data_IF_927778933715
#
_entry.id   IF_927778933715
#
_cell.length_a   1.000
_cell.length_b   1.000
_cell.length_c   1.000
_cell.angle_alpha   90.00
_cell.angle_beta   90.00
_cell.angle_gamma   90.00
#
_symmetry.space_group_name_H-M   'P 1'
#
loop_
_entity.id
_entity.type
_entity.pdbx_description
1 polymer ?
#
# COMPACT_ATOMS: atom_id res chain seq x y z
N UNK A 1 -7.50 -10.21 1.21
CA UNK A 1 -7.28 -11.34 1.75
C UNK A 1 -8.59 -11.12 3.30
N UNK A 2 -9.43 -11.56 3.64
CA UNK A 2 -10.73 -11.48 4.41
C UNK A 2 -9.95 -11.91 5.96
N UNK A 3 -9.57 -10.76 6.74
CA UNK A 3 -8.95 -11.49 8.12
C UNK A 3 -9.82 -10.11 9.00
N UNK A 4 -11.31 -10.66 9.80
CA UNK A 4 -11.90 -10.25 10.25
C UNK A 4 -10.92 -9.64 11.57
N UNK A 5 -10.76 -8.08 11.79
CA UNK A 5 -9.60 -7.33 12.34
C UNK A 5 -10.62 -6.56 13.58
N UNK A 6 -11.12 -7.77 14.87
CA UNK A 6 -12.04 -7.54 15.64
C UNK A 6 -11.69 -7.07 17.08
N UNK A 7 -10.37 -7.16 17.21
CA UNK A 7 -10.07 -6.44 18.83
C UNK A 7 -8.61 -5.73 18.65
N UNK A 8 -8.92 -4.83 19.54
CA UNK A 8 -7.51 -4.04 19.67
C UNK A 8 -6.21 -4.55 19.77
N UNK A 9 -6.12 -5.98 20.24
CA UNK A 9 -4.72 -7.09 19.87
C UNK A 9 -4.47 -7.21 18.44
N UNK A 10 -5.36 -6.92 17.82
CA UNK A 10 -5.79 -7.56 16.72
C UNK A 10 -5.17 -6.03 15.57
N UNK A 11 -5.49 -5.00 15.82
CA UNK A 11 -4.74 -3.88 15.18
C UNK A 11 -3.17 -3.61 15.45
N UNK A 12 -3.05 -4.09 16.79
CA UNK A 12 -1.80 -3.92 17.29
C UNK A 12 -0.72 -4.80 16.91
N UNK A 13 -1.22 -5.97 16.30
CA UNK A 13 -0.58 -6.94 15.45
C UNK A 13 -0.72 -6.51 14.19
N UNK A 14 -1.70 -6.33 13.25
CA UNK A 14 -1.88 -5.82 12.24
C UNK A 14 -0.66 -5.03 12.02
N UNK A 15 -0.75 -3.78 12.73
CA UNK A 15 0.20 -2.23 12.65
C UNK A 15 1.55 -3.34 12.31
N UNK A 16 2.04 -4.26 13.24
CA UNK A 16 3.42 -4.61 13.56
C UNK A 16 3.79 -5.47 12.36
N UNK A 17 3.11 -6.44 11.28
CA UNK A 17 2.93 -7.02 10.39
C UNK A 17 3.37 -5.77 9.17
N UNK A 18 2.53 -4.57 9.19
CA UNK A 18 2.62 -3.67 8.06
C UNK A 18 3.71 -3.15 8.17
N UNK A 19 3.94 -2.87 8.89
CA UNK A 19 5.75 -2.17 9.43
C UNK A 19 6.52 -2.91 8.89
N UNK A 20 6.12 -4.43 8.94
CA UNK A 20 7.62 -5.46 8.42
C UNK A 20 7.53 -5.81 7.20
N UNK A 21 6.31 -5.67 6.61
CA UNK A 21 6.11 -5.74 5.31
C UNK A 21 6.83 -4.91 4.66
N UNK A 22 6.27 -3.77 4.90
CA UNK A 22 6.49 -2.47 4.16
C UNK A 22 8.18 -1.94 4.42
N UNK A 23 8.36 -2.46 4.72
CA UNK A 23 9.75 -2.05 5.52
C UNK A 23 10.12 -0.65 5.71
N UNK A 24 8.96 -0.22 6.72
CA UNK A 24 8.68 0.77 7.37
C UNK A 24 9.77 2.05 7.73
N UNK A 25 10.49 1.38 8.66
CA UNK A 25 11.54 1.52 9.32
C UNK A 25 13.24 1.56 8.44
N UNK A 26 13.22 0.96 7.30
CA UNK A 26 14.10 1.27 6.30
C UNK A 26 13.73 2.48 5.08
N UNK A 27 12.66 2.56 5.38
CA UNK A 27 11.98 3.67 4.31
C UNK A 27 12.01 5.43 5.68
N UNK A 28 11.76 5.05 6.35
CA UNK A 28 12.35 6.27 7.45
C UNK A 28 13.63 6.52 7.73
N UNK A 29 14.80 5.57 7.52
CA UNK A 29 15.82 6.15 7.56
C UNK A 29 16.65 6.65 6.47
N UNK A 30 15.59 6.19 5.16
CA UNK A 30 15.99 7.27 3.82
C UNK A 30 15.37 8.35 3.68
N UNK A 31 14.33 8.87 4.56
CA UNK A 31 13.57 10.09 4.44
C UNK A 31 14.85 10.54 5.79
N UNK A 32 14.78 10.36 7.01
CA UNK A 32 16.03 10.88 7.25
C UNK A 32 16.97 11.49 6.93
N UNK A 33 17.78 10.72 6.38
CA UNK A 33 19.14 10.99 5.14
C UNK A 33 18.51 12.48 4.36
N UNK A 34 17.68 12.20 4.27
CA UNK A 34 17.70 13.10 2.92
C UNK A 34 16.70 14.46 3.50
N UNK A 35 16.20 14.36 4.52
CA UNK A 35 15.48 15.34 5.44
C UNK A 35 16.82 16.07 6.59
N UNK A 36 17.68 15.31 6.79
CA UNK A 36 18.86 15.81 7.51
C UNK A 36 20.01 16.95 6.68
N UNK A 37 20.01 16.47 5.02
CA UNK A 37 20.94 16.63 4.54
C UNK A 37 20.27 18.10 3.42
N UNK A 38 18.82 18.35 3.31
CA UNK A 38 18.16 19.36 3.20
C UNK A 38 18.25 20.83 4.29
N UNK A 39 18.76 20.21 5.66
CA UNK A 39 18.44 21.01 6.96
C UNK A 39 19.27 22.43 6.65
N UNK A 40 20.88 22.44 6.31
CA UNK A 40 21.75 23.17 6.09
C UNK A 40 21.11 24.19 4.89
N UNK A 41 20.93 23.77 3.53
CA UNK A 41 20.53 23.99 2.40
C UNK A 41 18.57 25.20 2.78
N UNK A 42 18.11 24.40 3.48
CA UNK A 42 16.92 24.99 4.42
C UNK A 42 17.05 26.17 4.83
N UNK A 43 17.48 25.83 6.10
CA UNK A 43 17.91 27.28 7.11
C UNK A 43 18.46 28.56 6.46
N UNK A 44 19.59 28.65 5.11
CA UNK A 44 19.79 29.38 4.93
C UNK A 44 18.71 29.70 3.95
N UNK A 45 17.84 29.38 2.68
CA UNK A 45 16.71 29.78 2.53
C UNK A 45 15.86 30.33 3.54
N UNK A 46 15.70 29.66 4.14
CA UNK A 46 14.63 30.55 5.19
C UNK A 46 15.38 32.18 5.93
N UNK A 47 16.56 32.18 6.61
CA UNK A 47 17.11 33.08 6.34
C UNK A 47 17.34 34.41 5.56
N UNK A 48 17.76 33.96 4.34
CA UNK A 48 17.27 34.69 3.03
C UNK A 48 16.12 35.03 2.52
N UNK A 49 15.43 34.37 2.75
CA UNK A 49 13.62 35.10 2.94
C UNK A 49 13.17 35.78 3.60
N UNK A 50 13.56 35.68 4.87
CA UNK A 50 13.60 36.26 6.03
C UNK A 50 14.26 37.71 6.00
N UNK A 51 15.48 37.77 5.84
CA UNK A 51 16.40 39.12 5.56
C UNK A 51 15.70 39.66 4.60
N UNK A 52 15.22 39.00 3.11
CA UNK A 52 14.47 40.06 1.79
C UNK A 52 12.98 40.48 2.53
N UNK A 53 12.30 39.94 3.09
CA UNK A 53 10.77 40.43 3.23
C UNK A 53 10.81 40.93 4.41
N UNK A 54 11.57 40.85 5.56
CA UNK A 54 10.87 41.67 7.22
C UNK A 54 12.48 42.25 7.42
N UNK A 55 13.91 42.36 6.53
CA UNK A 55 15.04 42.67 7.06
C UNK A 55 16.10 41.88 8.23
N UNK A 56 16.80 42.14 8.29
CA UNK A 56 17.81 41.43 8.80
C UNK A 56 17.79 40.85 10.40
N UNK A 57 17.09 42.45 11.18
CA UNK A 57 16.28 42.03 12.09
C UNK A 57 15.02 40.73 12.26
N UNK A 58 13.97 40.51 11.37
CA UNK A 58 13.46 39.44 11.37
C UNK A 58 14.22 38.53 10.97
N UNK A 59 14.94 38.11 10.46
CA UNK A 59 15.79 37.19 10.16
C UNK A 59 17.02 36.59 11.57
N UNK A 60 17.24 37.67 12.32
CA UNK A 60 17.95 37.27 13.22
C UNK A 60 16.91 36.75 14.75
N UNK A 61 15.75 37.33 14.60
CA UNK A 61 14.96 37.18 15.66
C UNK A 61 14.41 35.59 15.22
N UNK A 62 14.13 35.65 13.87
CA UNK A 62 13.79 34.01 13.41
C UNK A 62 14.54 32.91 14.16
N UNK A 63 15.92 33.00 13.98
CA UNK A 63 17.15 32.37 14.11
C UNK A 63 17.25 32.34 15.51
N UNK A 64 17.06 33.48 16.35
CA UNK A 64 16.89 32.71 17.66
C UNK A 64 16.11 32.47 18.48
N UNK A 65 14.74 32.91 17.76
CA UNK A 65 13.51 31.37 18.51
C UNK A 65 13.53 30.71 17.96
N UNK A 66 13.81 30.53 16.36
CA UNK A 66 14.24 28.76 16.32
C UNK A 66 15.11 28.25 16.37
N UNK A 67 16.35 28.66 17.09
CA UNK A 67 16.91 28.26 17.92
C UNK A 67 16.75 27.35 19.31
N UNK A 68 15.64 28.01 20.19
CA UNK A 68 14.76 26.99 21.29
C UNK A 68 14.30 26.14 20.38
N UNK A 69 13.65 25.74 19.58
CA UNK A 69 13.06 24.97 19.09
C UNK A 69 13.76 23.60 19.06
N UNK A 70 14.83 23.98 18.54
CA UNK A 70 16.63 23.17 17.89
C UNK A 70 17.29 22.27 19.00
N UNK A 71 17.64 20.98 18.66
CA UNK A 71 18.37 20.51 19.72
C UNK A 71 19.91 21.71 19.38
N UNK A 72 20.50 21.41 20.82
CA UNK A 72 21.47 22.27 20.59
C UNK A 72 22.96 21.87 19.79
N UNK A 73 23.00 20.81 19.23
CA UNK A 73 23.56 20.42 18.10
C UNK A 73 22.70 20.83 16.50
N UNK A 74 21.64 21.33 16.12
CA UNK A 74 20.73 22.00 14.82
C UNK A 74 21.02 23.36 15.30
N UNK A 75 21.28 24.00 16.49
CA UNK A 75 21.89 25.34 16.73
C UNK A 75 23.12 25.62 16.63
N UNK A 76 24.02 24.82 17.21
CA UNK A 76 24.99 25.26 16.15
C UNK A 76 25.29 24.95 14.63
N UNK A 77 24.91 24.02 14.20
CA UNK A 77 24.43 23.97 12.67
C UNK A 77 23.91 24.77 12.05
N UNK A 78 23.04 25.53 12.82
CA UNK A 78 22.60 26.73 12.14
C UNK A 78 23.03 27.73 12.11
N UNK A 79 24.29 28.16 13.30
CA UNK A 79 24.88 29.40 13.24
C UNK A 79 26.73 29.15 12.37
N UNK A 80 27.06 27.82 12.42
CA UNK A 80 27.45 27.54 11.47
C UNK A 80 27.22 27.93 9.70
N UNK A 81 25.71 27.27 9.72
CA UNK A 81 25.18 27.62 8.53
C UNK A 81 25.22 29.36 7.83
N UNK A 82 24.46 30.06 8.96
CA UNK A 82 24.78 31.28 8.61
C UNK A 82 25.82 32.07 8.89
N UNK A 83 26.51 31.73 9.22
CA UNK A 83 28.13 32.65 9.41
C UNK A 83 28.98 32.49 8.19
N UNK A 84 28.99 30.98 7.65
CA UNK A 84 29.47 30.48 6.79
C UNK A 84 28.97 30.92 5.06
N UNK A 85 27.93 31.08 5.15
CA UNK A 85 27.32 31.71 3.87
C UNK A 85 27.14 33.40 3.94
N UNK A 86 27.16 33.96 4.73
CA UNK A 86 26.85 35.40 5.06
C UNK A 86 27.60 36.00 4.34
N UNK A 87 27.97 35.69 3.36
CA UNK A 87 29.45 36.69 2.05
C UNK A 87 29.58 36.23 0.69
N UNK A 88 28.71 35.26 0.10
CA UNK A 88 29.41 34.20 -1.00
C UNK A 88 28.23 34.44 -1.58
N UNK A 89 27.50 34.98 -2.77
CA UNK A 89 26.61 34.81 -3.71
C UNK A 89 26.67 33.50 -4.62
N UNK A 90 28.10 33.18 -5.00
CA UNK A 90 27.65 31.48 -5.34
C UNK A 90 27.22 30.64 -4.40
N UNK A 91 27.37 30.52 -3.53
CA UNK A 91 27.03 29.62 -1.90
C UNK A 91 25.48 29.52 -2.40
N UNK A 92 24.66 30.47 -2.67
CA UNK A 92 23.16 30.34 -2.63
C UNK A 92 22.85 29.43 -3.75
N UNK A 93 23.22 29.83 -4.43
CA UNK A 93 22.37 29.07 -5.75
C UNK A 93 22.76 27.60 -5.58
N UNK A 94 23.98 27.09 -5.20
CA UNK A 94 24.63 25.59 -4.66
C UNK A 94 23.39 25.16 -4.05
N UNK A 95 23.27 25.90 -2.70
CA UNK A 95 22.59 26.15 -1.54
C UNK A 95 21.26 25.41 -1.78
N UNK A 96 20.62 26.48 -2.83
CA UNK A 96 19.45 26.34 -3.62
C UNK A 96 18.86 24.77 -4.69
N UNK A 97 20.17 24.56 -5.04
CA UNK A 97 20.16 23.44 -5.92
C UNK A 97 20.28 22.52 -5.22
N UNK A 98 20.58 21.97 -3.99
CA UNK A 98 21.03 21.22 -2.80
C UNK A 98 19.27 20.65 -1.84
N UNK A 99 19.03 22.16 -2.01
CA UNK A 99 17.56 22.08 -1.27
C UNK A 99 16.25 21.81 -2.26
N UNK A 100 16.71 22.11 -3.49
CA UNK A 100 15.43 21.55 -4.18
C UNK A 100 15.54 19.80 -4.15
N UNK A 101 16.57 19.53 -4.15
CA UNK A 101 17.16 17.87 -4.87
C UNK A 101 16.54 17.18 -3.31
N UNK A 102 17.09 17.60 -2.62
CA UNK A 102 17.35 16.90 -1.10
C UNK A 102 15.47 16.88 -1.11
N UNK A 103 15.11 18.16 -0.95
CA UNK A 103 13.12 18.34 -0.88
C UNK A 103 12.46 17.30 -1.47
N UNK A 104 13.04 17.36 -2.70
CA UNK A 104 12.28 16.11 -3.65
C UNK A 104 12.60 14.67 -3.38
N UNK A 105 13.76 14.53 -3.45
CA UNK A 105 13.90 12.89 -2.70
C UNK A 105 13.11 13.01 -0.84
N UNK A 106 13.16 14.02 -0.26
CA UNK A 106 12.36 13.65 1.07
C UNK A 106 10.84 13.02 0.76
N UNK A 107 10.24 14.30 0.18
CA UNK A 107 9.00 14.03 -0.48
C UNK A 107 9.11 12.69 -1.40
N UNK A 108 9.70 12.44 -2.02
CA UNK A 108 9.39 10.35 -3.22
C UNK A 108 9.57 9.39 -1.97
N UNK A 109 10.42 10.03 -1.27
CA UNK A 109 10.69 8.85 0.11
C UNK A 109 9.43 8.82 0.93
N UNK A 110 8.86 9.44 1.59
CA UNK A 110 7.19 9.93 2.01
C UNK A 110 6.19 9.00 0.50
N UNK A 111 6.41 9.52 0.19
CA UNK A 111 5.12 9.58 -1.27
C UNK A 111 5.17 7.59 -1.41
N UNK A 112 6.36 7.40 -1.60
CA UNK A 112 6.67 5.75 -1.81
C UNK A 112 6.35 5.31 -0.64
N UNK A 113 6.63 5.48 0.62
CA UNK A 113 6.42 5.05 1.80
C UNK A 113 4.60 4.68 2.03
N UNK A 114 4.24 6.40 1.73
CA UNK A 114 2.80 5.77 1.60
C UNK A 114 2.03 5.17 0.32
N UNK A 115 2.44 4.64 -0.49
CA UNK A 115 2.07 4.22 -1.83
C UNK A 115 1.88 2.93 -1.36
N UNK A 116 2.96 2.27 -0.46
CA UNK A 116 3.44 1.08 -0.22
C UNK A 116 3.26 0.60 1.00
N UNK A 117 2.23 1.36 1.55
CA UNK A 117 1.43 1.00 2.79
C UNK A 117 -0.28 1.00 2.34
N UNK A 118 -0.43 1.02 1.32
CA UNK A 118 -2.04 1.27 0.76
C UNK A 118 -2.14 0.55 -0.41
N UNK A 119 -0.73 0.05 -0.80
CA UNK A 119 -0.94 -0.94 -1.88
C UNK A 119 -1.34 -0.07 -2.84
N UNK A 120 -0.78 1.28 -3.22
CA UNK A 120 -1.11 1.94 -4.89
C UNK A 120 0.25 1.75 -5.48
N UNK A 121 0.51 2.26 -6.30
CA UNK A 121 1.07 1.90 -7.57
C UNK A 121 2.20 3.06 -7.73
N UNK A 122 3.41 2.28 -7.57
CA UNK A 122 4.49 3.31 -7.75
C UNK A 122 5.42 4.19 -8.61
N UNK A 123 4.46 3.92 -10.02
CA UNK A 123 4.42 4.11 -11.50
C UNK A 123 3.66 5.85 -11.47
N UNK A 124 4.29 6.31 -10.43
CA UNK A 124 3.64 7.93 -10.75
C UNK A 124 4.62 8.75 -11.83
N UNK A 125 4.32 9.38 -12.54
CA UNK A 125 4.83 10.40 -13.19
C UNK A 125 5.43 11.78 -12.53
N UNK A 126 6.84 12.07 -12.30
CA UNK A 126 7.74 12.79 -11.94
C UNK A 126 6.97 14.32 -11.76
N UNK A 127 5.88 14.54 -12.78
CA UNK A 127 5.43 16.08 -12.65
C UNK A 127 4.40 15.77 -11.30
N UNK A 128 3.25 14.61 -11.31
CA UNK A 128 2.46 14.06 -10.58
C UNK A 128 2.83 14.35 -8.91
N UNK A 129 4.39 13.62 -8.75
CA UNK A 129 4.85 13.87 -7.63
C UNK A 129 5.29 15.31 -7.03
N UNK A 130 5.53 16.10 -7.97
CA UNK A 130 6.12 17.28 -7.48
C UNK A 130 4.90 18.12 -7.41
N UNK A 131 3.85 18.18 -7.83
CA UNK A 131 2.65 18.58 -7.70
C UNK A 131 1.77 18.18 -6.39
N UNK A 132 1.77 16.94 -5.95
CA UNK A 132 1.14 16.80 -4.42
C UNK A 132 2.26 16.87 -4.11
N UNK A 133 3.56 17.07 -4.36
CA UNK A 133 4.63 17.76 -3.08
C UNK A 133 4.30 19.68 -2.68
N UNK A 134 4.06 20.49 -3.72
CA UNK A 134 3.98 21.39 -3.86
C UNK A 134 2.33 21.59 -2.88
N UNK A 135 1.14 20.25 -2.84
CA UNK A 135 -0.03 20.90 -2.13
C UNK A 135 0.60 20.93 -0.66
N UNK A 136 1.24 19.52 -0.87
CA UNK A 136 1.34 18.91 0.73
C UNK A 136 2.23 20.35 1.31
N UNK A 137 2.87 20.43 1.04
CA UNK A 137 4.08 21.53 1.65
C UNK A 137 3.21 22.90 2.15
N UNK A 138 2.69 23.05 0.90
CA UNK A 138 1.74 24.44 0.69
C UNK A 138 0.41 24.38 1.59
N UNK A 139 0.06 23.37 2.01
CA UNK A 139 -0.76 23.26 2.76
C UNK A 139 -0.40 22.64 4.16
N UNK A 140 0.66 21.70 4.37
CA UNK A 140 1.42 22.68 5.65
C UNK A 140 1.74 23.69 6.18
N UNK A 141 2.17 24.94 5.04
CA UNK A 141 2.30 26.09 5.27
C UNK A 141 1.53 26.84 5.97
N UNK A 142 0.19 26.75 5.12
CA UNK A 142 -1.18 27.48 6.02
C UNK A 142 -1.20 27.11 7.30
N UNK A 143 -1.32 25.67 7.24
CA UNK A 143 -1.48 25.20 8.79
C UNK A 143 -0.95 25.91 9.82
N UNK A 144 0.72 25.92 9.59
CA UNK A 144 1.52 26.34 10.13
C UNK A 144 1.35 28.06 10.87
N UNK A 145 0.95 28.74 9.13
CA UNK A 145 0.62 29.91 9.60
C UNK A 145 -0.60 30.50 10.53
N UNK A 146 -1.84 29.60 9.69
CA UNK A 146 -2.94 29.52 11.28
C UNK A 146 -3.24 29.12 12.00
N UNK A 147 -2.00 28.06 12.85
CA UNK A 147 -1.95 28.29 13.95
C UNK A 147 -1.37 29.31 14.58
N UNK A 148 -0.26 29.55 14.53
CA UNK A 148 0.43 30.91 14.81
C UNK A 148 -0.29 32.51 14.85
N UNK A 149 -1.47 32.36 13.77
CA UNK A 149 -2.28 33.27 13.97
C UNK A 149 -3.19 32.91 15.54
N UNK A 150 -3.90 31.67 14.87
CA UNK A 150 -4.25 30.94 16.49
C UNK A 150 -4.11 31.38 17.55
N UNK A 151 -2.71 31.16 17.82
CA UNK A 151 -1.82 31.23 19.04
C UNK A 151 -1.82 32.77 19.32
N UNK A 152 -1.88 33.80 18.33
CA UNK A 152 -1.83 35.40 18.47
C UNK A 152 -3.33 35.87 18.57
N UNK A 153 -4.55 35.20 18.41
CA UNK A 153 -5.79 35.51 18.75
C UNK A 153 -5.77 35.01 20.19
N UNK A 154 -5.59 33.89 20.68
CA UNK A 154 -5.53 33.52 21.56
C UNK A 154 -5.18 34.45 23.23
N UNK A 155 -3.93 35.14 22.56
CA UNK A 155 -3.47 36.37 23.76
C UNK A 155 -4.23 37.36 24.08
N UNK A 156 -5.37 37.54 23.28
CA UNK A 156 -6.33 38.31 23.24
C UNK A 156 -8.10 37.76 24.14
N UNK A 157 -7.28 36.62 24.16
CA UNK A 157 -8.69 35.94 25.38
C UNK A 157 -8.28 35.18 26.97
N UNK A 158 -7.98 35.70 27.80
CA UNK A 158 -6.98 35.38 28.71
C UNK A 158 -7.42 34.75 29.49
N UNK A 159 -8.98 35.30 30.13
CA UNK A 159 -9.92 34.17 30.94
C UNK A 159 -10.37 32.82 30.64
N UNK A 160 -9.52 32.75 29.22
CA UNK A 160 -10.27 30.87 29.35
C UNK A 160 -9.40 29.81 29.70
N UNK A 161 -9.75 29.27 30.36
CA UNK A 161 -8.62 28.03 30.79
C UNK A 161 -7.85 27.01 30.03
N UNK A 162 -7.14 28.23 29.34
CA UNK A 162 -6.17 27.64 28.47
C UNK A 162 -4.92 25.83 28.96
N UNK A 163 -4.99 26.71 30.30
CA UNK A 163 -3.68 25.92 30.82
C UNK A 163 -3.78 24.02 31.02
N UNK A 164 -5.00 23.80 31.17
CA UNK A 164 -5.78 22.51 30.68
C UNK A 164 -5.50 21.75 29.29
N UNK A 165 -5.87 22.74 28.72
CA UNK A 165 -6.56 22.09 27.22
C UNK A 165 -5.21 22.46 26.39
N UNK A 166 -3.81 22.95 26.75
CA UNK A 166 -2.76 23.55 26.16
C UNK A 166 -2.15 22.36 24.94
N UNK A 167 -2.35 20.85 25.67
CA UNK A 167 -1.58 20.03 25.16
C UNK A 167 -2.40 19.06 24.36
N UNK A 168 -3.74 19.86 24.29
CA UNK A 168 -4.64 19.37 23.58
C UNK A 168 -5.26 20.05 22.37
N UNK A 169 -4.67 21.07 22.28
CA UNK A 169 -4.77 22.19 21.38
C UNK A 169 -3.54 22.08 20.70
N UNK A 170 -2.29 22.01 21.01
CA UNK A 170 -1.28 21.41 20.45
C UNK A 170 -1.16 20.13 19.78
N UNK A 171 -2.06 18.89 20.20
CA UNK A 171 -1.95 17.71 18.99
C UNK A 171 -3.18 18.36 18.63
N UNK A 172 -3.90 19.25 18.79
CA UNK A 172 -5.26 19.26 17.38
C UNK A 172 -4.19 20.11 16.16
N UNK A 173 -3.54 21.11 16.82
CA UNK A 173 -3.16 22.23 15.92
C UNK A 173 -1.72 21.42 14.68
N UNK A 174 -0.79 20.12 15.36
CA UNK A 174 -0.19 19.55 14.83
C UNK A 174 -0.69 18.65 13.96
N UNK A 175 -1.74 18.12 14.50
CA UNK A 175 -2.74 17.33 13.46
C UNK A 175 -3.40 17.49 11.94
N UNK A 176 -3.89 18.94 12.57
CA UNK A 176 -4.01 19.85 11.32
C UNK A 176 -2.56 20.03 10.52
N UNK A 177 -1.87 20.43 11.09
CA UNK A 177 -0.31 20.44 10.66
C UNK A 177 -0.14 18.75 9.60
N UNK A 178 0.04 18.22 9.78
CA UNK A 178 -0.14 16.87 9.28
C UNK A 178 -0.82 16.24 8.30
N UNK A 179 -2.19 16.40 8.35
CA UNK A 179 -2.97 16.63 7.57
C UNK A 179 -2.81 15.94 6.31
N UNK A 180 -2.65 17.04 5.20
CA UNK A 180 -2.63 17.29 4.49
C UNK A 180 -1.38 15.86 3.52
N UNK A 181 -0.54 15.53 4.79
CA UNK A 181 0.45 14.69 4.12
C UNK A 181 -0.25 12.94 4.28
N UNK A 182 -1.41 13.00 5.32
CA UNK A 182 -2.46 11.84 5.17
C UNK A 182 -3.21 11.56 4.20
N UNK A 183 -3.73 13.26 3.92
CA UNK A 183 -4.65 12.95 2.67
C UNK A 183 -4.36 13.18 1.30
N UNK A 184 -3.11 13.57 1.19
CA UNK A 184 -2.52 13.73 -0.16
C UNK A 184 -1.89 12.28 -0.80
N UNK A 185 -0.94 11.54 0.23
CA UNK A 185 0.13 11.07 -0.18
C UNK A 185 -0.25 9.39 -0.84
N UNK A 186 -0.75 9.10 -0.15
CA UNK A 186 -1.60 7.77 -0.21
C UNK A 186 -1.91 7.42 -1.60
N UNK A 187 -2.31 8.22 -2.45
CA UNK A 187 -2.71 8.45 -3.68
C UNK A 187 -3.99 7.61 -4.03
N UNK A 188 -4.47 7.31 -3.31
CA UNK A 188 -5.72 6.06 -3.46
C UNK A 188 -7.72 7.22 -3.85
N UNK A 189 -8.13 6.42 -4.61
CA UNK A 189 -9.27 6.96 -5.25
C UNK A 189 -10.10 7.22 -3.79
N UNK A 190 -10.78 8.08 -3.42
CA UNK A 190 -11.58 8.24 -2.28
C UNK A 190 -11.29 8.29 -0.84
N UNK A 191 -10.32 8.36 -0.82
CA UNK A 191 -9.54 8.65 1.10
C UNK A 191 -10.32 9.77 1.26
N UNK A 192 -11.55 9.36 2.47
CA UNK A 192 -12.34 10.94 3.12
C UNK A 192 -10.77 11.55 4.02
N UNK A 193 -11.39 12.58 4.08
CA UNK A 193 -10.53 13.41 5.46
C UNK A 193 -10.54 13.10 7.28
N UNK A 194 -11.72 12.09 6.86
CA UNK A 194 -11.92 11.26 8.17
C UNK A 194 -11.29 10.52 8.40
N UNK A 195 -10.76 9.13 7.28
CA UNK A 195 -9.75 8.36 7.15
C UNK A 195 -8.52 8.55 7.69
N UNK A 196 -8.19 10.09 6.95
CA UNK A 196 -6.71 10.41 7.22
C UNK A 196 -6.50 10.88 8.87
N UNK A 197 -7.75 11.29 9.28
CA UNK A 197 -7.42 12.10 10.42
C UNK A 197 -6.52 11.63 11.84
N UNK A 198 -7.09 9.88 11.93
CA UNK A 198 -6.68 9.27 13.06
C UNK A 198 -5.42 9.05 13.18
N UNK A 199 -4.45 8.97 11.68
CA UNK A 199 -2.99 9.03 11.77
C UNK A 199 -2.59 10.04 11.63
N UNK A 200 -2.97 11.20 11.46
CA UNK A 200 -2.43 12.92 11.44
C UNK A 200 -2.40 12.67 13.06
N UNK A 201 -3.46 12.41 13.74
CA UNK A 201 -3.77 12.71 15.23
C UNK A 201 -2.66 11.85 16.45
N UNK A 202 -2.29 10.42 15.49
CA UNK A 202 -1.32 9.52 15.81
C UNK A 202 0.26 9.97 16.05
N UNK A 203 0.37 10.52 14.98
CA UNK A 203 1.77 11.39 14.03
C UNK A 203 1.97 12.83 15.22
N UNK A 204 0.89 13.39 15.00
CA UNK A 204 0.63 14.78 16.12
C UNK A 204 1.28 13.80 17.60
N UNK A 205 0.79 13.35 18.12
CA UNK A 205 0.59 12.69 19.44
C UNK A 205 2.22 12.02 19.85
N UNK A 206 2.67 11.71 18.98
CA UNK A 206 4.32 10.62 18.44
C UNK A 206 5.15 11.79 18.41
N UNK A 207 4.85 13.04 17.93
CA UNK A 207 5.96 13.92 17.35
C UNK A 207 6.04 14.64 19.07
N UNK A 208 4.47 15.50 19.47
CA UNK A 208 4.82 15.61 20.90
C UNK A 208 5.71 14.67 22.09
N UNK A 209 5.66 13.71 21.76
CA UNK A 209 6.19 12.93 22.75
C UNK A 209 7.99 12.51 22.61
N UNK A 210 8.41 13.01 21.34
CA UNK A 210 9.41 12.71 20.48
C UNK A 210 10.09 14.00 21.20
N UNK A 211 9.50 15.53 20.67
CA UNK A 211 9.80 16.60 21.37
C UNK A 211 10.21 16.12 22.60
N UNK A 212 9.53 15.99 23.65
CA UNK A 212 9.60 15.85 24.62
C UNK A 212 10.64 14.75 25.60
N UNK A 213 10.78 13.25 24.69
CA UNK A 213 12.13 12.69 25.14
C UNK A 213 13.53 13.28 24.61
N UNK A 214 13.62 14.12 23.69
CA UNK A 214 13.94 14.86 23.30
C UNK A 214 14.63 15.92 23.25
N UNK A 215 13.72 16.37 24.39
CA UNK A 215 14.67 17.41 25.19
C UNK A 215 15.12 17.21 26.59
N UNK A 216 14.55 16.29 27.43
CA UNK A 216 14.95 15.40 28.09
C UNK A 216 16.53 14.55 28.08
N UNK A 217 16.89 14.31 26.90
CA UNK A 217 17.90 13.41 26.38
C UNK A 217 18.57 14.66 26.00
N UNK A 218 18.88 15.89 25.73
CA UNK A 218 19.79 17.05 25.03
C UNK A 218 19.83 17.42 26.65
N UNK A 219 18.62 18.05 27.36
CA UNK A 219 19.49 18.23 28.53
C UNK A 219 20.12 17.84 29.43
N UNK A 220 20.20 16.45 29.29
CA UNK A 220 21.31 15.95 29.96
C UNK A 220 22.62 15.14 28.93
N UNK A 221 22.47 15.35 27.90
CA UNK A 221 23.87 15.34 26.93
C UNK A 221 24.74 16.25 27.34
N UNK A 222 24.70 17.26 27.57
CA UNK A 222 25.65 18.17 27.69
C UNK A 222 26.61 18.48 28.82
N UNK A 223 26.51 16.73 29.76
CA UNK A 223 27.54 16.23 30.15
C UNK A 223 28.49 15.66 30.00
N UNK A 224 28.11 15.31 28.45
CA UNK A 224 29.18 14.08 27.48
C UNK A 224 29.72 14.74 26.65
N UNK A 225 30.99 15.40 27.22
CA UNK A 225 31.98 16.69 26.42
C UNK A 225 32.54 15.53 25.23
N UNK A 226 32.48 14.13 25.19
CA UNK A 226 33.28 13.42 25.08
C UNK A 226 33.08 13.00 23.14
N UNK A 227 31.65 13.62 23.15
CA UNK A 227 31.35 13.32 21.80
C UNK A 227 31.13 14.76 20.59
N UNK A 228 31.30 15.68 21.14
CA UNK A 228 31.35 16.72 20.00
C UNK A 228 29.75 17.29 19.39
N UNK A 229 30.37 17.77 18.18
CA UNK A 229 29.88 18.10 16.96
C UNK A 229 29.27 16.53 16.11
N UNK A 230 30.32 15.37 16.44
CA UNK A 230 29.81 14.04 15.89
C UNK A 230 28.23 13.76 16.56
N UNK A 231 28.31 13.93 17.98
CA UNK A 231 27.57 13.00 18.77
C UNK A 231 25.97 13.81 18.43
N UNK A 232 26.53 15.54 18.46
CA UNK A 232 25.43 15.93 17.51
C UNK A 232 24.62 15.58 16.64
N UNK A 233 25.34 15.64 15.36
CA UNK A 233 24.88 14.85 13.75
C UNK A 233 24.47 13.87 14.27
N UNK A 234 24.59 12.65 14.83
CA UNK A 234 23.96 11.31 15.31
C UNK A 234 22.71 11.27 15.93
N UNK A 235 22.66 12.49 16.90
CA UNK A 235 21.53 12.40 17.86
C UNK A 235 20.45 13.42 17.01
N UNK A 236 20.80 14.13 15.83
CA UNK A 236 19.73 14.62 15.01
C UNK A 236 19.35 13.77 14.04
N UNK A 237 20.30 12.98 13.43
CA UNK A 237 19.96 11.48 12.33
C UNK A 237 19.08 11.45 13.62
N UNK A 238 18.96 10.58 14.82
CA UNK A 238 18.73 9.63 15.26
C UNK A 238 17.09 10.59 15.54
N UNK A 239 16.99 11.72 15.84
CA UNK A 239 15.55 12.62 15.77
C UNK A 239 14.83 12.35 14.48
N UNK A 240 15.38 12.65 13.51
CA UNK A 240 15.16 12.54 12.36
C UNK A 240 14.31 11.14 11.99
N UNK A 241 15.47 10.07 12.28
CA UNK A 241 15.03 8.50 12.15
C UNK A 241 13.67 8.39 13.06
N UNK A 242 13.14 8.87 14.24
CA UNK A 242 12.27 8.39 14.78
C UNK A 242 11.18 9.27 14.92
N UNK A 243 11.25 10.68 13.96
CA UNK A 243 10.34 11.52 13.56
C UNK A 243 9.68 10.72 11.71
N UNK A 244 10.25 10.00 11.05
CA UNK A 244 10.17 9.19 9.97
C UNK A 244 9.35 8.13 10.22
N UNK A 245 10.04 7.31 11.64
CA UNK A 245 9.46 6.08 12.05
C UNK A 245 7.58 6.42 12.14
N UNK A 246 7.63 7.49 13.32
CA UNK A 246 6.33 8.07 13.81
C UNK A 246 5.30 8.36 12.75
N UNK A 247 5.93 9.43 11.39
CA UNK A 247 5.17 9.62 10.63
C UNK A 247 4.35 8.71 9.60
N UNK A 248 5.37 7.49 9.55
CA UNK A 248 4.81 6.02 8.77
C UNK A 248 4.38 5.31 9.26
N UNK A 249 4.30 5.20 10.26
CA UNK A 249 3.21 4.58 11.65
C UNK A 249 2.04 5.13 11.32
N UNK A 250 1.75 6.65 11.33
CA UNK A 250 0.56 7.19 11.28
C UNK A 250 -0.56 6.46 9.83
N UNK A 251 0.55 6.49 9.33
CA UNK A 251 -0.28 5.76 7.70
C UNK A 251 -0.33 4.41 8.02
N UNK A 252 -0.09 2.95 8.45
CA UNK A 252 -0.05 2.03 8.90
C UNK A 252 -1.56 2.34 10.24
N UNK A 253 -1.46 3.07 10.81
CA UNK A 253 -2.45 2.83 11.54
C UNK A 253 -3.91 3.25 10.75
N UNK A 254 -3.60 4.45 9.95
CA UNK A 254 -4.65 4.81 9.01
C UNK A 254 -4.97 3.62 8.54
N UNK A 255 -4.60 3.09 7.40
CA UNK A 255 -4.64 1.91 6.48
C UNK A 255 -5.06 0.60 7.42
N UNK A 256 -4.18 -0.15 8.99
CA UNK A 256 -5.62 -0.68 9.22
C UNK A 256 -6.75 -0.21 9.77
N UNK A 257 -6.68 0.77 9.82
CA UNK A 257 -8.07 1.36 10.75
C UNK A 257 -9.48 1.15 9.46
N UNK A 258 -8.86 1.50 8.38
CA UNK A 258 -9.79 1.77 6.79
C UNK A 258 -9.81 0.65 6.37
N UNK A 259 -9.13 -0.58 6.60
CA UNK A 259 -9.43 -2.05 6.09
C UNK A 259 -10.37 -2.60 7.20
N UNK A 260 -10.32 -2.28 8.52
CA UNK A 260 -11.39 -2.78 9.32
C UNK A 260 -12.57 -2.18 9.20
N UNK A 261 -13.01 -1.28 8.77
CA UNK A 261 -14.13 -0.60 8.63
C UNK A 261 -14.71 -0.86 7.44
N UNK A 262 -14.16 -1.49 6.25
CA UNK A 262 -14.35 -1.51 5.31
C UNK A 262 -14.87 -3.33 5.08
N UNK A 263 -13.81 -4.07 6.09
CA UNK A 263 -14.47 -5.61 6.76
C UNK A 263 -15.39 -5.59 7.46
N UNK A 264 -16.37 -4.95 8.23
CA UNK A 264 -17.37 -5.02 9.21
C UNK A 264 -18.42 -4.23 8.04
N UNK A 265 -18.46 -3.33 7.02
CA UNK A 265 -19.66 -2.73 6.16
C UNK A 265 -20.05 -4.14 5.18
N UNK A 266 -18.93 -4.71 4.63
CA UNK A 266 -19.26 -5.79 3.66
C UNK A 266 -19.94 -7.31 4.83
N UNK A 267 -19.51 -7.29 5.85
CA UNK A 267 -20.25 -8.01 6.83
C UNK A 267 -21.91 -7.58 7.24
N UNK A 268 -22.38 -6.19 7.55
CA UNK A 268 -22.95 -5.73 8.11
C UNK A 268 -24.30 -6.32 6.40
N UNK A 269 -23.55 -6.14 4.88
CA UNK A 269 -24.40 -5.86 3.65
C UNK A 269 -24.57 -7.67 3.90
N UNK A 270 -23.65 -8.75 3.99
CA UNK A 270 -24.28 -9.75 3.74
C UNK A 270 -25.05 -10.63 4.73
N UNK A 271 -24.77 -9.83 5.95
CA UNK A 271 -25.86 -10.61 6.80
C UNK A 271 -27.42 -9.87 6.99
N UNK A 272 -27.63 -8.87 6.20
CA UNK A 272 -29.07 -8.20 6.03
C UNK A 272 -29.56 -9.08 4.50
N UNK A 273 -28.86 -9.36 3.72
CA UNK A 273 -28.65 -10.07 2.55
C UNK A 273 -29.16 -11.39 2.53
N UNK A 274 -28.59 -11.90 3.59
CA UNK A 274 -28.63 -13.25 4.24
C UNK A 274 -30.12 -13.52 5.04
N UNK A 275 -30.17 -12.32 5.60
CA UNK A 275 -31.58 -11.81 6.05
C UNK A 275 -32.83 -11.65 5.21
N UNK A 276 -32.62 -11.16 4.56
CA UNK A 276 -33.72 -10.86 3.12
C UNK A 276 -34.16 -12.04 2.53
N UNK A 277 -33.30 -12.68 2.02
CA UNK A 277 -33.39 -13.97 1.74
C UNK A 277 -34.28 -15.56 1.99
N UNK A 278 -33.68 -15.31 3.86
CA UNK A 278 -34.54 -16.17 4.84
C UNK A 278 -36.45 -15.67 5.39
N UNK A 279 -36.05 -14.24 4.78
CA UNK A 279 -37.47 -13.86 5.10
C UNK A 279 -39.11 -14.19 3.92
N UNK A 280 -38.52 -15.37 2.89
CA UNK A 280 -39.87 -15.17 2.18
C UNK A 280 -39.77 -16.99 2.58
N UNK A 281 -40.87 -16.99 3.45
CA UNK A 281 -41.64 -18.24 3.62
C UNK A 281 -42.04 -18.98 2.04
N UNK A 282 -41.84 -20.00 1.32
CA UNK A 282 -42.56 -20.86 0.47
C UNK A 282 -43.90 -21.40 1.01
N UNK A 283 -44.59 -20.74 0.16
CA UNK A 283 -45.99 -21.52 0.49
C UNK A 283 -46.69 -22.31 -0.21
N UNK A 284 -46.49 -23.92 0.34
CA UNK A 284 -46.40 -24.93 -0.36
C UNK A 284 -48.12 -25.23 -0.98
N UNK A 285 -48.39 -25.18 -2.16
CA UNK A 285 -49.70 -25.20 -3.04
C UNK A 285 -49.66 -26.09 -3.50
N UNK A 286 -50.59 -27.32 -2.91
CA UNK A 286 -50.64 -28.69 -3.48
C UNK A 286 -52.64 -28.36 -3.47
N UNK A 287 -53.47 -28.24 -4.37
CA UNK A 287 -54.09 -28.97 -4.64
C UNK A 287 -54.96 -28.52 -5.82
N UNK A 288 -55.30 -30.42 -6.29
CA UNK A 288 -56.01 -30.98 -7.60
C UNK A 288 -57.29 -30.07 -7.90
N UNK A 289 -57.65 -30.45 -9.40
CA UNK A 289 -59.32 -30.26 -9.62
C UNK A 289 -59.42 -29.82 -10.77
N UNK A 290 -59.55 -30.36 -12.16
CA UNK A 290 -59.99 -30.01 -13.27
C UNK A 290 -61.26 -29.54 -13.30
N UNK A 291 -61.54 -28.48 -14.65
CA UNK A 291 -62.98 -28.53 -15.31
C UNK A 291 -63.17 -27.21 -15.98
N UNK A 292 -63.09 -27.63 -17.83
CA UNK A 292 -63.69 -26.73 -18.36
C UNK A 292 -64.92 -25.52 -18.70
N UNK A 293 -63.85 -25.19 -19.72
CA UNK A 293 -65.02 -24.75 -21.10
C UNK A 293 -65.93 -23.00 -21.22
N UNK A 294 -65.20 -22.64 -22.11
CA UNK A 294 -66.42 -21.61 -22.88
C UNK A 294 -66.37 -20.10 -22.06
N UNK A 295 -66.38 -19.10 -23.06
CA UNK A 295 -66.08 -18.53 -24.26
C UNK A 295 -67.05 -17.05 -24.09
N UNK A 296 -66.57 -16.41 -25.06
CA UNK A 296 -67.38 -15.04 -25.28
C UNK A 296 -66.92 -13.90 -24.98
N UNK A 297 -66.92 -12.91 -25.95
CA UNK A 297 -67.36 -11.40 -25.46
C UNK A 297 -66.79 -10.43 -24.46
N UNK A 298 -65.85 -9.14 -25.27
CA UNK A 298 -65.90 -8.41 -25.93
C UNK A 298 -65.87 -6.73 -25.21
N UNK A 299 -65.16 -6.37 -25.33
CA UNK A 299 -65.53 -4.28 -25.48
C UNK A 299 -64.65 -3.48 -25.11
N UNK A 300 -63.59 -3.28 -26.36
CA UNK A 300 -63.55 -1.58 -26.92
C UNK A 300 -63.88 -0.88 -25.77
N UNK A 301 -63.08 0.11 -25.75
CA UNK A 301 -62.93 1.35 -26.50
C UNK A 301 -61.93 2.33 -26.13
N UNK A 302 -60.80 2.95 -26.15
CA UNK A 302 -60.36 3.92 -26.93
C UNK A 302 -59.20 4.68 -26.96
N UNK A 303 -58.70 4.95 -28.41
CA UNK A 303 -57.41 6.16 -28.59
C UNK A 303 -56.62 6.93 -27.99
N UNK A 304 -55.96 7.20 -28.35
CA UNK A 304 -55.09 7.92 -29.45
C UNK A 304 -53.70 8.01 -29.26
N UNK A 305 -53.54 7.44 -30.88
CA UNK A 305 -52.56 8.63 -31.27
C UNK A 305 -52.72 9.97 -32.03
N UNK A 306 -51.76 11.06 -31.99
CA UNK A 306 -50.88 10.82 -33.97
C UNK A 306 -49.99 11.29 -33.99
N UNK A 307 -49.50 10.55 -35.25
CA UNK A 307 -48.21 10.37 -36.10
C UNK A 307 -47.72 11.82 -36.63
N UNK A 308 -46.82 12.19 -36.95
CA UNK A 308 -46.18 12.98 -37.68
C UNK A 308 -45.12 12.97 -38.34
N UNK A 309 -44.41 12.37 -39.31
CA UNK A 309 -43.24 13.23 -40.06
C UNK A 309 -42.02 13.51 -40.21
N UNK A 310 -41.24 13.21 -40.75
CA UNK A 310 -40.49 12.78 -41.74
C UNK A 310 -39.20 13.54 -42.40
N UNK A 311 -38.30 12.89 -43.10
CA UNK A 311 -37.42 13.22 -44.09
C UNK A 311 -36.07 13.25 -43.78
N UNK A 312 -35.10 12.18 -43.80
CA UNK A 312 -34.26 11.91 -45.04
C UNK A 312 -33.24 12.70 -44.10
N UNK A 313 -32.03 11.95 -43.78
CA UNK A 313 -30.64 11.43 -45.32
C UNK A 313 -29.38 11.86 -44.43
N UNK A 314 -28.09 10.68 -44.80
CA UNK A 314 -26.53 10.89 -44.87
C UNK A 314 -26.01 10.73 -44.10
N UNK A 315 -25.13 9.20 -43.27
CA UNK A 315 -24.43 8.60 -43.79
C UNK A 315 -22.77 9.07 -43.69
N UNK A 316 -22.23 7.99 -42.87
CA UNK A 316 -21.14 7.41 -43.26
C UNK A 316 -20.36 6.47 -42.17
N UNK A 317 -20.70 5.33 -41.84
CA UNK A 317 -19.71 4.44 -42.53
C UNK A 317 -18.53 4.24 -41.11
N UNK A 318 -18.37 2.62 -40.71
CA UNK A 318 -17.73 2.13 -39.75
C UNK A 318 -17.20 0.73 -39.85
N UNK A 319 -16.19 -0.58 -40.73
CA UNK A 319 -16.45 -1.61 -40.87
C UNK A 319 -15.95 -2.58 -39.97
N UNK A 320 -16.72 -3.08 -39.78
CA UNK A 320 -16.79 -4.75 -39.07
C UNK A 320 -15.48 -5.52 -39.98
N UNK A 321 -14.69 -5.98 -39.54
CA UNK A 321 -14.17 -7.15 -40.21
C UNK A 321 -13.73 -8.81 -39.50
N UNK A 322 -13.99 -9.94 -40.13
CA UNK A 322 -14.32 -11.43 -39.14
C UNK A 322 -13.42 -12.30 -38.98
N UNK A 323 -13.63 -13.16 -37.85
CA UNK A 323 -13.15 -14.45 -37.43
C UNK A 323 -13.98 -15.49 -38.32
N UNK A 324 -12.79 -16.78 -38.13
CA UNK A 324 -13.02 -17.61 -39.61
C UNK A 324 -13.75 -18.58 -39.08
N UNK A 325 -14.65 -19.55 -40.81
CA UNK A 325 -14.93 -20.39 -40.72
C UNK A 325 -14.25 -21.81 -40.76
N UNK A 326 -14.33 -22.43 -40.43
CA UNK A 326 -13.37 -23.95 -40.31
C UNK A 326 -14.67 -25.09 -41.18
N UNK A 327 -13.82 -25.71 -41.92
CA UNK A 327 -14.55 -26.54 -43.17
C UNK A 327 -14.22 -27.27 -43.24
N UNK A 328 -15.09 -28.56 -43.35
CA UNK A 328 -15.01 -30.08 -43.17
C UNK A 328 -14.50 -30.39 -44.48
N UNK A 329 -14.13 -31.95 -44.37
CA UNK A 329 -13.61 -33.11 -45.32
C UNK A 329 -11.94 -33.09 -45.85
N UNK A 330 -11.29 -34.09 -45.52
CA UNK A 330 -11.29 -35.50 -46.52
C UNK A 330 -10.43 -36.60 -45.74
N UNK A 331 -11.32 -37.74 -45.49
CA UNK A 331 -10.32 -39.19 -45.79
C UNK A 331 -11.06 -40.23 -46.36
N UNK A 332 -10.57 -40.49 -47.38
CA UNK A 332 -10.87 -41.80 -48.48
C UNK A 332 -9.56 -42.90 -48.56
N UNK A 333 -10.46 -44.00 -48.38
CA UNK A 333 -9.56 -44.66 -49.09
C UNK A 333 -10.03 -46.29 -48.90
N UNK A 334 -11.13 -46.78 -49.26
CA UNK A 334 -10.77 -48.05 -50.32
C UNK A 334 -10.78 -49.56 -49.18
N UNK A 335 -11.96 -50.29 -49.86
CA UNK A 335 -11.76 -51.46 -49.59
C UNK A 335 -12.03 -52.65 -49.25
N UNK A 336 -12.87 -53.63 -49.30
CA UNK A 336 -13.34 -54.99 -49.52
C UNK A 336 -14.26 -55.63 -49.46
N UNK A 337 -15.11 -55.91 -50.46
CA UNK A 337 -15.75 -56.91 -50.96
C UNK A 337 -16.39 -58.05 -49.97
N UNK A 338 -17.73 -58.08 -49.63
CA UNK A 338 -18.06 -59.24 -49.70
C UNK A 338 -20.17 -59.07 -49.53
N UNK A 339 -20.50 -59.37 -50.66
CA UNK A 339 -21.89 -60.88 -50.78
C UNK A 339 -23.27 -60.47 -50.18
N UNK A 340 -23.97 -59.89 -51.62
CA UNK A 340 -25.08 -60.75 -51.28
C UNK A 340 -26.50 -59.97 -50.18
N UNK A 341 -27.34 -59.60 -50.92
CA UNK A 341 -28.59 -60.24 -51.80
C UNK A 341 -29.41 -59.41 -52.17
N UNK A 342 -30.26 -59.30 -53.21
CA UNK A 342 -31.15 -58.56 -53.95
C UNK A 342 -32.44 -58.94 -53.58
N UNK A 343 -33.03 -57.58 -52.29
CA UNK A 343 -34.76 -57.72 -52.59
C UNK A 343 -35.40 -56.57 -53.14
N UNK A 344 -36.20 -56.94 -54.17
CA UNK A 344 -36.56 -55.39 -54.63
C UNK A 344 -38.19 -55.91 -54.07
N UNK A 345 -38.22 -54.65 -53.64
CA UNK A 345 -39.91 -54.39 -54.29
C UNK A 345 -40.29 -52.91 -53.26
N UNK A 346 -41.08 -52.26 -54.41
CA UNK A 346 -42.07 -51.74 -53.72
C UNK A 346 -42.21 -50.06 -52.98
N UNK A 347 -42.06 -49.02 -53.27
CA UNK A 347 -42.27 -47.79 -52.17
C UNK A 347 -43.70 -48.35 -51.81
N UNK A 348 -43.59 -48.06 -50.41
CA UNK A 348 -45.17 -47.88 -49.50
C UNK A 348 -44.50 -46.50 -48.41
N UNK A 349 -45.43 -45.57 -48.64
CA UNK A 349 -45.58 -43.88 -47.80
C UNK A 349 -45.85 -44.54 -46.50
N UNK A 350 -44.73 -44.26 -45.39
CA UNK A 350 -45.04 -44.72 -44.25
C UNK A 350 -46.29 -43.91 -43.70
N UNK A 351 -46.68 -44.38 -42.69
CA UNK A 351 -48.07 -43.57 -41.51
C UNK A 351 -47.07 -42.25 -41.32
N UNK A 352 -48.07 -41.05 -40.69
CA UNK A 352 -47.42 -39.95 -40.01
C UNK A 352 -46.81 -40.46 -38.80
N UNK A 353 -45.63 -39.92 -38.19
CA UNK A 353 -45.30 -40.63 -36.43
C UNK A 353 -46.31 -40.19 -35.48
N UNK A 354 -46.13 -41.86 -35.16
CA UNK A 354 -46.87 -41.31 -33.56
C UNK A 354 -46.14 -40.44 -32.98
N UNK A 355 -47.16 -39.60 -32.07
CA UNK A 355 -47.12 -38.62 -31.22
C UNK A 355 -46.69 -38.87 -30.27
N UNK A 356 -46.73 -40.23 -29.65
CA UNK A 356 -46.63 -40.82 -28.39
C UNK A 356 -44.69 -40.71 -28.83
N UNK A 357 -44.46 -41.57 -29.83
CA UNK A 357 -42.86 -41.68 -30.06
C UNK A 357 -42.18 -40.30 -29.72
N UNK A 358 -42.67 -39.72 -30.16
CA UNK A 358 -41.79 -38.38 -30.07
C UNK A 358 -41.38 -37.83 -28.58
N UNK A 359 -42.52 -37.89 -27.84
CA UNK A 359 -42.54 -37.76 -27.15
C UNK A 359 -41.52 -38.47 -26.09
N UNK A 360 -41.43 -39.68 -26.03
CA UNK A 360 -40.07 -40.37 -25.44
C UNK A 360 -38.57 -40.19 -26.12
N UNK A 361 -39.21 -39.83 -27.30
CA UNK A 361 -37.67 -39.47 -27.74
C UNK A 361 -37.15 -37.73 -27.25
N UNK A 362 -37.86 -36.86 -27.42
CA UNK A 362 -37.80 -35.65 -26.31
C UNK A 362 -37.58 -36.05 -24.54
N UNK A 363 -38.01 -37.13 -24.07
CA UNK A 363 -38.17 -37.59 -22.76
C UNK A 363 -36.00 -38.05 -22.99
N UNK A 364 -35.65 -38.93 -24.08
CA UNK A 364 -34.54 -39.55 -23.99
C UNK A 364 -33.48 -38.18 -24.19
N UNK A 365 -33.53 -37.66 -24.96
CA UNK A 365 -33.22 -35.83 -25.13
C UNK A 365 -32.38 -35.38 -24.02
N UNK A 366 -33.47 -35.14 -23.23
CA UNK A 366 -33.49 -34.54 -22.00
C UNK A 366 -32.08 -35.20 -20.26
N UNK A 367 -32.65 -36.24 -20.73
CA UNK A 367 -32.03 -37.35 -20.07
C UNK A 367 -30.79 -37.34 -19.83
N UNK A 368 -29.85 -37.32 -21.81
CA UNK A 368 -28.56 -37.25 -21.90
C UNK A 368 -27.91 -36.06 -21.88
N UNK A 369 -29.04 -34.64 -22.12
CA UNK A 369 -28.32 -33.33 -22.02
C UNK A 369 -28.17 -33.08 -20.33
N UNK A 370 -29.10 -33.92 -19.40
CA UNK A 370 -28.56 -33.57 -17.84
C UNK A 370 -27.50 -34.43 -17.72
N UNK A 371 -26.96 -35.80 -18.31
CA UNK A 371 -26.08 -36.43 -18.20
C UNK A 371 -25.12 -35.61 -18.59
N UNK A 372 -25.06 -35.27 -19.83
CA UNK A 372 -23.69 -34.11 -20.18
C UNK A 372 -23.67 -33.25 -19.51
N UNK A 373 -24.31 -32.58 -19.11
CA UNK A 373 -24.40 -31.46 -18.12
C UNK A 373 -23.75 -31.19 -17.03
N UNK A 374 -23.90 -32.65 -16.18
CA UNK A 374 -23.22 -33.31 -15.09
C UNK A 374 -21.68 -33.43 -15.19
N UNK A 375 -21.67 -34.07 -16.30
CA UNK A 375 -20.10 -34.57 -16.80
C UNK A 375 -19.25 -33.09 -17.33
N UNK A 376 -19.85 -32.03 -17.50
CA UNK A 376 -19.43 -30.98 -18.14
C UNK A 376 -19.12 -30.16 -16.38
N UNK A 377 -19.69 -30.17 -15.37
CA UNK A 377 -19.97 -29.29 -14.06
C UNK A 377 -18.75 -30.11 -13.59
N UNK A 378 -18.46 -31.32 -13.14
CA UNK A 378 -17.23 -32.05 -12.61
C UNK A 378 -15.90 -32.19 -13.31
N UNK A 379 -15.83 -31.94 -14.63
CA UNK A 379 -14.57 -31.46 -15.68
C UNK A 379 -14.32 -29.72 -15.31
N UNK A 380 -14.87 -28.67 -15.21
CA UNK A 380 -14.97 -27.60 -15.21
C UNK A 380 -14.37 -27.07 -13.26
N UNK A 381 -12.79 -27.30 -12.85
CA UNK A 381 -12.64 -26.42 -12.04
C UNK A 381 -12.75 -25.40 -11.64
N UNK A 382 -13.26 -25.09 -10.23
CA UNK A 382 -13.61 -23.60 -10.47
C UNK A 382 -12.09 -22.72 -10.50
N UNK A 383 -12.56 -21.36 -11.24
CA UNK A 383 -11.26 -20.61 -11.19
C UNK A 383 -10.64 -20.10 -9.37
N UNK A 384 -11.81 -20.23 -8.55
CA UNK A 384 -11.25 -19.95 -7.18
C UNK A 384 -10.31 -21.13 -6.57
N UNK A 385 -10.79 -22.41 -6.47
CA UNK A 385 -10.00 -23.40 -6.55
C UNK A 385 -8.18 -23.35 -6.49
N UNK A 386 -8.16 -23.33 -7.89
CA UNK A 386 -6.81 -23.04 -8.86
C UNK A 386 -6.37 -22.11 -8.37
N UNK A 387 -6.88 -20.68 -8.13
CA UNK A 387 -6.11 -19.72 -7.11
C UNK A 387 -5.77 -19.28 -5.86
N UNK A 388 -6.64 -20.31 -5.44
CA UNK A 388 -6.40 -20.71 -3.55
C UNK A 388 -4.65 -21.66 -3.64
N UNK A 389 -4.74 -22.73 -4.66
CA UNK A 389 -3.78 -23.76 -4.52
C UNK A 389 -2.16 -23.01 -5.25
N UNK A 390 -2.79 -21.78 -6.43
CA UNK A 390 -1.53 -21.17 -6.88
C UNK A 390 -0.72 -20.20 -5.66
N UNK A 391 -2.05 -19.72 -4.59
CA UNK A 391 -1.70 -18.72 -3.58
C UNK A 391 -1.01 -18.94 -2.74
N UNK A 392 -1.64 -20.66 -2.37
CA UNK A 392 -0.67 -21.45 -1.12
C UNK A 392 0.64 -21.94 -1.80
N UNK A 393 0.85 -22.49 -3.03
CA UNK A 393 1.87 -22.32 -3.25
C UNK A 393 3.26 -21.90 -2.96
N UNK A 394 2.62 -20.66 -4.10
CA UNK A 394 3.23 -19.28 -3.69
C UNK A 394 3.83 -19.11 -2.23
N UNK A 395 2.93 -18.54 -1.62
CA UNK A 395 2.93 -18.42 -0.07
C UNK A 395 4.03 -19.52 0.49
N UNK A 396 4.08 -20.94 -0.12
CA UNK A 396 5.01 -21.99 0.76
C UNK A 396 6.42 -21.22 0.19
N UNK A 397 6.32 -21.10 -0.81
CA UNK A 397 7.89 -20.97 -1.58
C UNK A 397 8.13 -19.62 -1.51
N UNK A 398 7.68 -18.84 -0.73
CA UNK A 398 8.37 -17.13 -0.45
C UNK A 398 8.81 -17.48 0.53
N UNK A 399 7.68 -18.08 1.55
CA UNK A 399 8.58 -18.50 3.36
C UNK A 399 9.76 -19.48 3.29
N UNK A 400 10.13 -20.25 2.41
CA UNK A 400 11.16 -20.88 2.15
C UNK A 400 12.47 -20.44 1.98
N UNK A 401 12.50 -19.12 1.74
CA UNK A 401 13.29 -18.70 1.27
C UNK A 401 13.92 -17.21 2.52
N UNK A 402 13.69 -17.32 3.10
CA UNK A 402 13.87 -15.82 4.28
C UNK A 402 13.98 -16.45 5.82
N UNK A 403 14.18 -18.33 5.85
CA UNK A 403 14.98 -18.54 6.75
C UNK A 403 16.39 -18.94 7.11
N UNK A 404 16.84 -18.94 6.14
CA UNK A 404 18.47 -19.77 5.96
C UNK A 404 19.59 -18.42 6.64
N UNK A 405 18.77 -17.36 6.62
CA UNK A 405 20.18 -15.62 6.43
C UNK A 405 20.07 -15.12 7.71
N UNK A 406 19.43 -15.72 8.87
CA UNK A 406 19.90 -15.40 10.49
C UNK A 406 21.21 -14.97 11.30
N UNK A 407 21.82 -16.02 10.54
CA UNK A 407 23.34 -16.43 11.54
C UNK A 407 24.35 -14.66 11.28
N UNK A 408 24.23 -13.92 9.81
CA UNK A 408 25.01 -12.73 10.01
C UNK A 408 24.38 -12.18 11.25
N UNK A 409 22.98 -11.50 11.16
CA UNK A 409 22.23 -10.75 11.97
C UNK A 409 22.65 -10.89 13.70
N UNK A 410 22.78 -12.23 13.88
CA UNK A 410 23.01 -12.68 15.47
C UNK A 410 24.36 -12.35 15.50
N UNK A 411 24.90 -12.78 14.69
CA UNK A 411 26.98 -11.90 15.04
C UNK A 411 26.66 -10.34 15.54
N UNK A 412 26.09 -9.96 15.01
CA UNK A 412 26.06 -8.33 14.62
C UNK A 412 25.36 -7.89 16.24
N UNK A 413 24.48 -8.71 16.29
CA UNK A 413 23.90 -8.53 17.50
C UNK A 413 24.75 -8.86 19.33
N UNK A 414 25.25 -10.12 18.58
CA UNK A 414 26.24 -9.80 19.73
C UNK A 414 27.47 -9.28 19.83
N UNK A 415 28.00 -8.72 18.61
CA UNK A 415 28.84 -7.63 18.25
C UNK A 415 28.20 -6.07 19.38
N UNK A 416 27.18 -5.99 18.80
CA UNK A 416 26.83 -4.43 19.50
C UNK A 416 26.33 -4.68 20.90
N UNK A 417 25.56 -5.85 21.52
CA UNK A 417 25.33 -6.23 22.63
C UNK A 417 27.24 -6.29 23.75
N UNK A 418 28.15 -7.14 22.53
CA UNK A 418 29.23 -6.81 23.57
C UNK A 418 29.79 -5.36 23.57
N UNK A 419 29.80 -4.94 22.42
CA UNK A 419 30.69 -3.03 22.67
C UNK A 419 29.76 -2.49 23.60
N UNK A 420 28.31 -2.56 23.90
CA UNK A 420 27.71 -2.24 25.00
C UNK A 420 28.37 -2.83 26.23
N UNK A 421 28.84 -3.75 26.35
CA UNK A 421 29.24 -4.12 27.63
C UNK A 421 30.79 -3.82 27.89
N UNK A 422 31.24 -3.54 26.86
CA UNK A 422 32.83 -3.17 26.94
C UNK A 422 32.48 -1.69 27.23
N UNK A 423 31.79 -0.67 27.07
CA UNK A 423 31.59 0.62 27.05
C UNK A 423 31.03 0.90 28.66
N UNK A 424 30.26 -0.43 28.70
CA UNK A 424 29.84 -0.29 30.63
C UNK A 424 30.31 -0.75 31.41
N UNK A 425 31.71 -1.86 31.50
CA UNK A 425 32.96 -1.82 32.19
C UNK A 425 33.96 -1.27 32.23
N UNK A 426 34.16 -0.89 30.78
CA UNK A 426 35.78 0.08 30.79
C UNK A 426 35.54 1.70 30.54
N UNK A 427 36.85 1.95 31.04
CA UNK A 427 36.28 4.08 30.88
C UNK A 427 37.52 3.77 30.09
N UNK A 428 37.80 4.79 29.15
CA UNK A 428 39.17 5.93 29.47
C UNK A 428 39.61 5.06 27.45
N UNK A 429 40.86 5.17 27.29
CA UNK A 429 41.78 4.37 26.08
C UNK A 429 41.59 3.08 25.89
N UNK A 430 41.37 2.08 26.95
CA UNK A 430 41.07 0.89 26.71
C UNK A 430 39.43 0.18 26.52
N UNK A 431 38.54 1.37 26.68
CA UNK A 431 36.99 0.73 26.26
C UNK A 431 37.55 0.62 24.39
N UNK A 432 37.93 2.09 23.93
CA UNK A 432 38.32 2.03 22.54
C UNK A 432 39.20 0.79 21.97
N UNK A 433 40.28 0.94 22.89
CA UNK A 433 40.73 -0.96 22.78
C UNK A 433 40.19 -2.03 22.23
N UNK A 434 39.41 -1.95 22.88
CA UNK A 434 38.38 -3.41 23.23
C UNK A 434 37.40 -2.79 22.29
N UNK A 435 36.67 -2.10 22.16
CA UNK A 435 35.98 -1.72 20.52
C UNK A 435 36.58 -1.99 19.28
N UNK A 436 37.76 -1.83 19.19
CA UNK A 436 38.93 -2.21 17.72
C UNK A 436 38.48 -3.49 17.61
N UNK A 437 39.15 -3.98 19.21
CA UNK A 437 38.98 -5.48 18.70
C UNK A 437 37.87 -6.29 18.34
N UNK A 438 36.76 -6.12 19.07
CA UNK A 438 35.58 -6.70 19.63
C UNK A 438 35.01 -6.56 17.55
N UNK A 439 35.25 -4.99 17.00
CA UNK A 439 35.08 -4.77 15.55
C UNK A 439 35.14 -5.54 14.59
N UNK A 440 36.91 -5.74 14.88
CA UNK A 440 37.53 -6.65 13.88
C UNK A 440 37.13 -7.99 14.30
N UNK A 441 36.99 -8.25 15.19
CA UNK A 441 36.94 -9.69 15.12
C UNK A 441 34.98 -10.12 15.12
N UNK A 442 34.39 -9.66 14.75
CA UNK A 442 32.85 -9.80 14.51
C UNK A 442 32.85 -9.27 12.64
N UNK A 443 33.72 -8.19 12.66
CA UNK A 443 33.72 -8.23 10.79
C UNK A 443 34.20 -9.60 10.44
N UNK A 444 35.43 -10.05 10.76
CA UNK A 444 36.17 -11.11 10.45
C UNK A 444 35.47 -12.63 10.79
N UNK A 445 34.44 -12.92 11.35
CA UNK A 445 33.70 -13.66 11.84
C UNK A 445 32.32 -13.80 10.38
N UNK A 446 31.65 -12.50 10.63
CA UNK A 446 31.12 -11.80 9.41
C UNK A 446 32.01 -12.81 8.02
N UNK A 447 33.18 -12.00 7.76
CA UNK A 447 33.25 -12.32 6.32
C UNK A 447 33.57 -13.74 6.17
N UNK A 448 33.98 -14.24 7.19
CA UNK A 448 34.06 -16.08 7.29
C UNK A 448 32.74 -16.81 7.14
N UNK A 449 32.03 -16.24 7.13
CA UNK A 449 30.16 -16.81 7.67
C UNK A 449 30.03 -16.85 6.09
N UNK A 450 30.12 -15.65 5.83
CA UNK A 450 29.40 -14.99 3.97
C UNK A 450 30.31 -15.86 3.04
N UNK A 451 31.86 -16.00 3.52
CA UNK A 451 32.57 -16.85 2.41
C UNK A 451 31.75 -18.38 2.12
N UNK A 452 31.76 -19.18 3.50
CA UNK A 452 31.42 -20.04 3.94
C UNK A 452 29.41 -20.55 3.73
N UNK A 453 28.80 -19.99 3.70
CA UNK A 453 27.55 -19.38 2.97
C UNK A 453 27.46 -19.37 1.40
N UNK A 454 28.35 -18.84 1.17
CA UNK A 454 28.79 -18.87 -0.56
C UNK A 454 28.73 -19.61 -1.10
N UNK A 455 29.81 -20.57 -0.55
CA UNK A 455 30.71 -21.94 -0.79
C UNK A 455 29.71 -22.86 -0.74
N UNK A 456 29.14 -22.85 0.32
CA UNK A 456 27.79 -24.05 -0.18
C UNK A 456 26.69 -23.89 -0.67
N UNK A 457 25.94 -22.71 -0.90
CA UNK A 457 25.31 -22.16 -1.77
C UNK A 457 25.80 -23.06 -3.23
N UNK A 458 27.34 -22.98 -3.32
CA UNK A 458 27.87 -23.42 -5.13
C UNK A 458 27.58 -24.72 -4.74
N UNK A 459 27.89 -25.78 -4.02
CA UNK A 459 27.76 -26.97 -3.79
C UNK A 459 26.13 -27.33 -4.48
N UNK A 460 25.37 -26.68 -3.64
CA UNK A 460 23.94 -27.11 -3.83
C UNK A 460 23.20 -27.05 -5.41
N UNK A 461 24.18 -26.63 -6.40
CA UNK A 461 23.68 -26.40 -8.05
C UNK A 461 23.72 -27.65 -8.42
N UNK A 462 24.34 -28.65 -8.35
CA UNK A 462 24.45 -29.80 -9.31
C UNK A 462 22.63 -30.52 -9.81
N UNK A 463 22.03 -30.65 -8.44
CA UNK A 463 20.93 -31.06 -8.49
C UNK A 463 20.20 -30.45 -9.70
N UNK A 464 19.92 -29.41 -9.67
CA UNK A 464 18.67 -28.37 -10.58
C UNK A 464 19.25 -28.74 -12.17
N UNK A 465 20.28 -28.54 -12.61
CA UNK A 465 20.99 -28.56 -14.06
C UNK A 465 20.43 -30.31 -14.19
N UNK A 466 20.58 -31.19 -13.62
CA UNK A 466 20.01 -32.74 -14.05
C UNK A 466 18.93 -32.76 -14.29
N UNK A 467 18.01 -31.83 -13.39
CA UNK A 467 16.37 -31.85 -13.59
C UNK A 467 16.04 -31.43 -14.73
N UNK A 468 16.86 -29.97 -15.56
CA UNK A 468 16.74 -29.24 -16.55
C UNK A 468 16.87 -29.90 -17.81
N UNK A 469 18.18 -30.86 -17.71
CA UNK A 469 18.53 -31.69 -18.82
C UNK A 469 17.44 -32.68 -18.89
N UNK A 470 16.74 -33.49 -18.15
CA UNK A 470 16.07 -34.40 -17.80
C UNK A 470 14.70 -34.17 -18.70
N UNK A 471 13.92 -33.11 -18.82
CA UNK A 471 12.94 -32.32 -18.90
C UNK A 471 13.33 -31.90 -20.39
N UNK A 472 14.36 -31.59 -21.01
CA UNK A 472 14.94 -31.34 -22.30
C UNK A 472 14.81 -32.61 -23.23
N UNK A 473 14.92 -33.86 -22.65
CA UNK A 473 14.77 -35.22 -23.38
C UNK A 473 13.32 -35.60 -23.43
N UNK A 474 12.30 -35.12 -22.86
CA UNK A 474 11.31 -35.76 -22.88
C UNK A 474 10.19 -35.31 -23.70
N UNK A 475 10.56 -33.72 -24.64
CA UNK A 475 10.12 -33.33 -25.97
C UNK A 475 10.52 -34.02 -27.40
#
# INVERSE_FOLDING_TARGET
MNRRIGNTVDIGRAVVEEVQENEATFLAASIAYYAFVSLIPLLAFVFIVASVVGGQELANQIVAESGEYLAPAGQDALDDAITAEAGRGGATVVSVVVLLWSALKLFRGLDTAFSLIYGAGLDKSIVGQVINAVIVFGAIIVAAIGMIGLGALLVFLPDFPFGLLTPLFLIAGLSLVFLPMYYVLPDVEDLSIKQALPGAAFAAFGWALLHTFFGLYASNAGQYDAYGAIGGILLLLTWLYIGGVVIILGGVVNYVLMERNNDTSDSDVEEDESKATRATPGTPSAEDGTADVASEATSDEDSSEPSGSGTTRAATDSPRGPSPEIGAETEEATDSTRTASEEAATGTRGPAPDVVGLQDEVRSLRADLDTFRADIESKTVGKEEVESDLKKYVRKRIRRGHATGWGPYLVLLYGTIMTLGAFFFLSGGWAIAAMIVLWLSTLGLYAVMVTVGAGLGVLGFPGRINDAIRNWRGN
#
